data_IF_773588026971
#
_entry.id   IF_773588026971
#
_cell.length_a   1.000
_cell.length_b   1.000
_cell.length_c   1.000
_cell.angle_alpha   90.00
_cell.angle_beta   90.00
_cell.angle_gamma   90.00
#
_symmetry.space_group_name_H-M   'P 1'
#
loop_
_entity.id
_entity.type
_entity.pdbx_description
1 polymer ?
#
# COMPACT_ATOMS: atom_id res chain seq x y z
N UNK A 1 -0.23 28.29 -11.62
CA UNK A 1 -0.79 28.72 -10.16
C UNK A 1 -2.56 28.26 -10.07
N UNK A 2 -2.98 29.40 -10.95
CA UNK A 2 -4.73 29.21 -11.26
C UNK A 2 -5.48 28.27 -11.78
N UNK A 3 -5.08 26.91 -12.49
CA UNK A 3 -5.76 25.69 -13.26
C UNK A 3 -6.03 24.53 -11.98
N UNK A 4 -4.88 24.25 -11.10
CA UNK A 4 -5.09 23.69 -9.66
C UNK A 4 -6.87 24.35 -8.88
N UNK A 5 -6.64 25.31 -8.68
CA UNK A 5 -7.72 25.85 -8.12
C UNK A 5 -9.02 25.81 -8.28
N UNK A 6 -9.30 25.78 -10.10
CA UNK A 6 -10.62 25.59 -10.39
C UNK A 6 -10.92 24.07 -10.67
N UNK A 7 -10.91 23.02 -9.94
CA UNK A 7 -10.54 21.65 -9.81
C UNK A 7 -11.59 22.08 -8.73
N UNK A 8 -12.98 20.89 -9.18
CA UNK A 8 -13.79 20.69 -8.04
C UNK A 8 -13.81 19.59 -7.54
N UNK A 9 -12.95 18.59 -8.08
CA UNK A 9 -13.18 17.04 -7.60
C UNK A 9 -11.36 16.61 -7.52
N UNK A 10 -10.94 16.48 -6.42
CA UNK A 10 -9.96 15.74 -5.53
C UNK A 10 -9.65 14.33 -5.37
N UNK A 11 -8.60 13.54 -5.65
CA UNK A 11 -8.80 12.35 -4.77
C UNK A 11 -7.65 12.54 -4.26
N UNK A 12 -7.11 11.93 -2.80
CA UNK A 12 -5.97 12.26 -2.30
C UNK A 12 -5.31 11.09 -2.27
N UNK A 13 -4.07 10.58 -1.96
CA UNK A 13 -4.04 9.50 -1.59
C UNK A 13 -3.77 9.62 -0.16
N UNK A 14 -3.91 8.02 0.60
CA UNK A 14 -3.83 7.82 2.20
C UNK A 14 -2.23 8.45 2.62
N UNK A 15 -1.47 7.24 2.80
CA UNK A 15 -0.55 7.23 3.17
C UNK A 15 0.57 7.73 3.14
N UNK A 16 1.43 9.06 3.30
CA UNK A 16 2.38 10.06 2.92
C UNK A 16 1.66 11.29 2.80
N UNK A 17 0.32 11.03 2.36
CA UNK A 17 -0.03 11.89 1.86
C UNK A 17 -0.98 12.93 2.95
N UNK A 18 -2.59 11.84 3.43
CA UNK A 18 -3.12 12.39 4.19
C UNK A 18 -2.82 11.71 6.09
N UNK A 19 -2.33 10.82 5.49
CA UNK A 19 -1.56 10.52 6.80
C UNK A 19 -0.13 10.15 6.98
N UNK A 20 0.57 10.09 7.93
CA UNK A 20 2.23 9.98 8.10
C UNK A 20 2.62 8.17 7.37
N UNK A 21 3.73 8.34 6.69
CA UNK A 21 3.99 7.31 6.38
C UNK A 21 4.44 6.30 7.00
N UNK A 22 3.50 5.12 7.27
CA UNK A 22 4.18 3.81 7.94
C UNK A 22 4.14 2.35 7.43
N UNK A 23 4.33 2.54 6.11
CA UNK A 23 4.32 1.13 5.10
C UNK A 23 5.77 1.32 4.95
N UNK A 24 6.32 0.26 5.34
CA UNK A 24 7.55 -0.87 5.13
C UNK A 24 7.10 -1.72 3.96
N UNK A 25 7.33 -1.57 2.84
CA UNK A 25 7.48 -2.34 1.74
C UNK A 25 8.31 -3.70 1.61
N UNK A 26 9.64 -3.21 2.22
CA UNK A 26 10.64 -4.00 2.22
C UNK A 26 10.44 -5.04 2.91
N UNK A 27 10.11 -5.18 4.19
CA UNK A 27 10.03 -6.20 4.99
C UNK A 27 8.72 -7.20 4.55
N UNK A 28 7.61 -6.29 4.08
CA UNK A 28 6.63 -6.62 3.33
C UNK A 28 7.06 -7.53 2.08
N UNK A 29 7.52 -7.75 1.36
CA UNK A 29 8.55 -8.56 0.89
C UNK A 29 9.40 -9.52 0.90
N UNK A 30 9.83 -9.24 1.97
CA UNK A 30 10.51 -10.53 2.23
C UNK A 30 9.48 -11.09 3.43
N UNK A 31 8.56 -11.03 4.13
CA UNK A 31 7.26 -11.39 4.56
C UNK A 31 6.57 -12.50 3.45
N UNK A 32 6.52 -11.92 1.92
CA UNK A 32 5.79 -12.61 1.25
C UNK A 32 6.98 -13.17 0.08
N UNK A 33 8.04 -13.92 0.90
CA UNK A 33 8.83 -13.85 -0.16
C UNK A 33 9.38 -13.74 -1.16
N UNK A 34 8.96 -12.23 -1.53
CA UNK A 34 9.39 -11.73 -2.70
C UNK A 34 11.02 -10.85 -3.12
N UNK A 35 11.18 -11.02 -4.35
CA UNK A 35 12.56 -10.98 -4.35
C UNK A 35 12.66 -9.07 -4.18
N UNK A 36 13.12 -8.55 -3.95
CA UNK A 36 13.77 -7.00 -3.56
C UNK A 36 13.05 -6.23 -4.66
N UNK A 37 12.68 -4.87 -4.34
CA UNK A 37 11.81 -4.41 -5.82
C UNK A 37 10.89 -4.93 -6.38
N UNK A 38 10.53 -6.07 -6.32
CA UNK A 38 9.44 -6.83 -7.06
C UNK A 38 7.89 -6.21 -7.23
N UNK A 39 7.42 -6.22 -8.00
CA UNK A 39 6.07 -5.28 -7.91
C UNK A 39 4.98 -6.33 -7.07
N UNK A 40 4.66 -5.82 -6.04
CA UNK A 40 4.03 -6.82 -5.23
C UNK A 40 2.69 -7.31 -5.77
N UNK A 41 1.52 -6.54 -6.82
CA UNK A 41 0.59 -6.74 -6.90
C UNK A 41 0.81 -7.91 -8.25
N UNK A 42 1.59 -7.68 -8.98
CA UNK A 42 1.80 -8.04 -10.32
C UNK A 42 2.37 -9.68 -10.20
N UNK A 43 3.50 -9.45 -8.64
CA UNK A 43 3.63 -10.90 -8.79
C UNK A 43 2.58 -11.46 -7.37
N UNK A 44 1.36 -10.93 -6.99
CA UNK A 44 0.30 -12.03 -6.45
C UNK A 44 -0.10 -12.58 -7.98
N UNK A 45 -0.61 -11.47 -9.04
CA UNK A 45 -1.66 -11.69 -10.24
C UNK A 45 -0.92 -13.01 -10.77
N UNK A 46 0.40 -13.12 -10.95
CA UNK A 46 1.10 -14.09 -11.85
C UNK A 46 1.65 -15.64 -10.96
N UNK A 47 0.84 -15.37 -9.33
CA UNK A 47 1.38 -16.84 -8.53
C UNK A 47 0.02 -17.93 -9.08
N UNK A 48 0.54 -18.94 -8.67
CA UNK A 48 -0.53 -20.11 -8.44
C UNK A 48 -1.49 -20.06 -7.77
N UNK A 49 -2.71 -20.28 -7.69
CA UNK A 49 -4.02 -20.40 -7.16
C UNK A 49 -3.94 -19.87 -5.93
N UNK A 50 -2.92 -21.06 -4.98
CA UNK A 50 -3.17 -21.59 -3.75
C UNK A 50 -1.65 -20.43 -2.70
N UNK A 51 -1.26 -20.16 -4.04
CA UNK A 51 0.02 -19.11 -3.31
C UNK A 51 -0.93 -17.75 -3.73
N UNK A 52 -1.87 -17.59 -4.34
CA UNK A 52 -1.95 -16.02 -4.66
C UNK A 52 -3.21 -16.07 -3.31
N UNK A 53 -4.38 -16.88 -3.28
CA UNK A 53 -4.85 -16.72 -2.23
C UNK A 53 -3.83 -16.40 -0.84
N UNK A 54 -3.22 -17.30 -0.70
CA UNK A 54 -2.11 -16.89 0.68
C UNK A 54 -1.54 -15.61 0.83
N UNK A 55 -1.30 -14.87 -0.68
CA UNK A 55 -0.15 -13.80 -0.51
C UNK A 55 -1.38 -12.77 -0.17
N UNK A 56 -2.45 -12.89 -0.78
CA UNK A 56 -3.51 -11.91 -0.90
C UNK A 56 -3.82 -11.83 0.60
N UNK A 57 -3.83 -12.35 1.43
CA UNK A 57 -4.76 -12.80 3.22
C UNK A 57 -3.48 -12.10 3.78
N UNK A 58 -2.01 -12.25 3.85
CA UNK A 58 -0.89 -11.75 4.30
C UNK A 58 -0.77 -10.10 4.04
N UNK A 59 -0.92 -9.73 2.56
CA UNK A 59 -1.16 -8.29 2.44
C UNK A 59 -2.32 -7.57 2.95
N UNK A 60 -3.40 -8.41 2.70
CA UNK A 60 -4.82 -7.81 3.59
C UNK A 60 -4.53 -7.96 5.28
N UNK A 61 -3.95 -8.39 5.88
CA UNK A 61 -3.17 -8.49 7.35
C UNK A 61 -2.56 -7.25 7.56
N UNK A 62 -1.17 -7.02 6.94
CA UNK A 62 -0.42 -6.38 6.79
C UNK A 62 -1.01 -4.65 6.96
N UNK A 63 -2.16 -4.70 5.82
CA UNK A 63 -2.97 -3.55 5.35
C UNK A 63 -3.66 -3.19 6.81
N UNK A 64 -3.92 -3.99 7.53
CA UNK A 64 -4.60 -3.62 8.68
C UNK A 64 -3.90 -3.22 9.87
N UNK A 65 -2.70 -4.00 9.86
CA UNK A 65 -1.73 -3.76 11.13
C UNK A 65 -1.19 -2.17 10.52
N UNK A 66 -1.21 -1.47 9.30
CA UNK A 66 -0.94 -0.25 9.00
C UNK A 66 -2.13 0.78 9.19
N UNK A 67 -3.33 0.37 8.83
CA UNK A 67 -4.81 1.06 9.41
C UNK A 67 -4.91 1.37 10.90
N UNK A 68 -4.50 0.30 11.89
CA UNK A 68 -4.54 0.32 13.12
C UNK A 68 -3.03 1.21 13.58
N UNK A 69 -2.26 1.81 12.55
CA UNK A 69 -0.90 2.77 13.32
C UNK A 69 -1.48 3.91 12.69
N UNK A 70 -2.27 4.30 12.10
CA UNK A 70 -2.61 5.16 10.94
C UNK A 70 -2.33 6.64 11.46
N UNK A 71 -1.42 7.56 11.62
CA UNK A 71 -1.81 8.53 12.09
C UNK A 71 -2.02 10.02 11.29
N UNK A 72 -2.81 10.86 11.32
CA UNK A 72 -2.86 12.11 10.42
C UNK A 72 -1.83 12.80 10.33
N UNK A 73 -1.46 13.72 9.22
CA UNK A 73 -0.76 14.22 8.38
C UNK A 73 -0.45 15.40 9.18
N UNK A 74 0.20 16.13 9.85
CA UNK A 74 0.25 17.60 10.43
C UNK A 74 -0.79 18.41 9.25
N UNK A 75 -1.06 20.06 10.03
CA UNK A 75 -1.67 21.14 8.49
C UNK A 75 -0.44 21.85 8.15
#
# INVERSE_FOLDING_TARGET
>A
MHALLRRRHWIFDLDGTLTLAVHDFAALRVRLGLPPGAPILEAIEAAPPARRAWLSAEVAAWEREAVAAATPAPD
#
